data_IF_274199937707
#
_entry.id   IF_274199937707
#
_cell.length_a   1.000
_cell.length_b   1.000
_cell.length_c   1.000
_cell.angle_alpha   90.00
_cell.angle_beta   90.00
_cell.angle_gamma   90.00
#
_symmetry.space_group_name_H-M   'P 1'
#
loop_
_entity.id
_entity.type
_entity.pdbx_description
1 polymer ?
#
# COMPACT_ATOMS: atom_id res chain seq x y z
N UNK A 1 -15.24 5.50 -22.34
CA UNK A 1 -14.32 5.42 -20.59
C UNK A 1 -13.98 6.93 -20.28
N UNK A 2 -12.50 6.90 -21.73
CA UNK A 2 -12.39 8.43 -20.62
C UNK A 2 -13.21 9.62 -20.51
N UNK A 3 -14.30 9.77 -21.39
CA UNK A 3 -15.55 10.60 -20.98
C UNK A 3 -16.40 10.26 -19.93
N UNK A 4 -16.58 9.02 -19.46
CA UNK A 4 -17.65 8.46 -18.36
C UNK A 4 -17.06 8.70 -17.23
N UNK A 5 -15.37 8.99 -17.28
CA UNK A 5 -14.52 8.85 -15.95
C UNK A 5 -14.75 10.76 -15.68
N UNK A 6 -14.40 11.20 -16.55
CA UNK A 6 -14.89 13.01 -16.73
C UNK A 6 -16.21 13.46 -15.90
N UNK A 7 -17.44 12.91 -16.43
CA UNK A 7 -18.57 12.86 -16.11
C UNK A 7 -18.79 12.13 -14.57
N UNK A 8 -18.27 10.71 -14.31
CA UNK A 8 -17.90 10.60 -12.81
C UNK A 8 -17.59 11.10 -12.17
N UNK A 9 -16.00 11.98 -12.45
CA UNK A 9 -15.53 12.73 -11.96
C UNK A 9 -16.39 13.85 -10.97
N UNK A 10 -17.08 14.94 -12.20
CA UNK A 10 -18.26 16.16 -11.63
C UNK A 10 -19.16 15.87 -10.79
N UNK A 11 -19.56 14.55 -10.94
CA UNK A 11 -20.92 14.21 -9.95
C UNK A 11 -19.79 13.94 -8.37
N UNK A 12 -19.54 15.10 -7.63
CA UNK A 12 -19.47 15.66 -6.29
C UNK A 12 -20.31 15.00 -5.05
N UNK A 13 -21.52 15.61 -5.74
CA UNK A 13 -22.68 15.81 -4.35
C UNK A 13 -23.05 14.05 -4.50
N UNK A 14 -23.56 13.72 -3.16
CA UNK A 14 -24.76 12.86 -3.27
C UNK A 14 -25.73 12.26 -4.15
N UNK A 15 -26.80 13.37 -4.79
CA UNK A 15 -27.96 13.13 -5.58
C UNK A 15 -27.08 13.06 -7.02
N UNK A 16 -26.03 13.92 -7.64
CA UNK A 16 -25.43 13.54 -9.14
C UNK A 16 -25.15 12.37 -8.96
N UNK A 17 -23.91 11.58 -7.85
CA UNK A 17 -23.19 10.44 -7.70
C UNK A 17 -24.59 9.25 -7.88
N UNK A 18 -25.55 9.60 -7.14
CA UNK A 18 -26.71 8.57 -7.25
C UNK A 18 -27.32 8.55 -8.86
N UNK A 19 -27.28 9.82 -9.50
CA UNK A 19 -28.46 9.29 -10.59
C UNK A 19 -26.82 8.93 -11.23
N UNK A 20 -25.80 9.40 -11.66
CA UNK A 20 -24.76 8.49 -12.49
C UNK A 20 -25.01 6.65 -11.86
N UNK A 21 -24.95 6.44 -10.70
CA UNK A 21 -24.73 5.30 -10.07
C UNK A 21 -26.30 4.61 -10.71
N UNK A 22 -27.18 4.97 -10.61
CA UNK A 22 -28.38 4.33 -10.85
C UNK A 22 -28.70 4.35 -12.57
N UNK A 23 -27.94 5.53 -12.94
CA UNK A 23 -27.62 4.93 -14.64
C UNK A 23 -26.47 4.07 -15.05
N UNK A 24 -25.70 3.82 -14.32
CA UNK A 24 -24.90 2.57 -14.80
C UNK A 24 -25.55 1.08 -14.20
N UNK A 25 -25.34 0.68 -12.70
CA UNK A 25 -26.46 -0.17 -12.18
C UNK A 25 -27.83 0.33 -11.96
N UNK A 26 -28.24 0.17 -13.59
CA UNK A 26 -29.62 0.43 -13.50
C UNK A 26 -30.95 -0.47 -12.81
N UNK A 27 -30.48 -1.80 -12.79
CA UNK A 27 -31.30 -2.90 -12.05
C UNK A 27 -30.41 -3.62 -11.31
N UNK A 28 -29.91 -4.01 -10.20
CA UNK A 28 -29.00 -4.79 -9.68
C UNK A 28 -29.90 -6.25 -9.63
N UNK A 29 -30.72 -5.69 -9.43
CA UNK A 29 -31.38 -7.64 -9.66
C UNK A 29 -31.71 -8.05 -11.01
N UNK A 30 -31.04 -8.02 -12.04
CA UNK A 30 -31.05 -8.14 -13.39
C UNK A 30 -30.34 -8.24 -13.82
N UNK A 31 -29.07 -8.95 -13.66
CA UNK A 31 -27.69 -9.23 -13.76
C UNK A 31 -27.44 -9.05 -15.32
N UNK A 32 -28.35 -9.25 -16.31
CA UNK A 32 -27.41 -9.03 -17.73
C UNK A 32 -27.97 -7.77 -18.28
N UNK A 33 -29.00 -7.00 -17.15
CA UNK A 33 -29.11 -5.63 -17.96
C UNK A 33 -28.96 -4.31 -17.02
N UNK A 34 -27.51 -4.61 -16.28
CA UNK A 34 -26.59 -3.60 -16.04
C UNK A 34 -25.84 -3.41 -16.83
N UNK A 35 -25.37 -2.18 -16.91
CA UNK A 35 -24.12 -1.72 -17.96
C UNK A 35 -23.40 -1.43 -17.25
N UNK A 36 -22.92 -1.77 -16.38
CA UNK A 36 -22.00 -2.51 -15.73
C UNK A 36 -21.21 -3.41 -16.18
N UNK A 37 -22.17 -4.61 -16.80
CA UNK A 37 -21.97 -5.70 -16.96
C UNK A 37 -20.74 -5.44 -18.70
N UNK A 38 -21.12 -4.55 -19.76
CA UNK A 38 -20.15 -3.94 -20.61
C UNK A 38 -18.94 -3.47 -20.04
N UNK A 39 -18.33 -3.26 -18.83
CA UNK A 39 -17.55 -2.91 -18.62
C UNK A 39 -16.80 -4.39 -18.68
N UNK A 40 -17.66 -5.45 -17.78
CA UNK A 40 -16.70 -6.97 -17.87
C UNK A 40 -16.45 -7.15 -19.46
N UNK A 41 -17.64 -6.84 -19.87
CA UNK A 41 -17.55 -7.68 -21.44
C UNK A 41 -16.16 -7.13 -22.05
N UNK A 42 -16.06 -5.83 -21.79
CA UNK A 42 -14.90 -5.19 -22.44
C UNK A 42 -13.84 -5.40 -21.94
N UNK A 43 -13.43 -5.72 -20.66
CA UNK A 43 -12.58 -6.49 -19.83
C UNK A 43 -12.05 -8.05 -20.40
N UNK A 44 -13.04 -8.67 -20.71
CA UNK A 44 -12.82 -10.26 -21.08
C UNK A 44 -12.19 -10.38 -22.62
N UNK A 45 -12.57 -9.09 -23.65
CA UNK A 45 -12.62 -9.08 -24.55
C UNK A 45 -11.24 -8.64 -24.94
N UNK A 46 -10.78 -7.46 -24.55
CA UNK A 46 -10.08 -6.18 -24.64
C UNK A 46 -8.86 -6.65 -23.72
N UNK A 47 -8.78 -7.41 -22.79
CA UNK A 47 -7.08 -8.00 -21.50
C UNK A 47 -6.26 -7.59 -21.96
N UNK A 48 -5.79 -8.33 -23.38
CA UNK A 48 -4.76 -7.67 -24.47
C UNK A 48 -4.20 -6.19 -25.00
N UNK A 49 -5.18 -5.42 -24.98
CA UNK A 49 -5.40 -3.89 -25.25
C UNK A 49 -5.07 -2.95 -24.21
N UNK A 50 -4.12 -2.58 -23.45
CA UNK A 50 -3.99 -1.99 -22.49
C UNK A 50 -4.59 0.07 -22.81
N UNK A 51 -4.52 0.03 -24.34
CA UNK A 51 -5.20 1.58 -24.32
C UNK A 51 -6.29 1.11 -24.17
N UNK A 52 -7.07 0.28 -24.19
CA UNK A 52 -8.51 0.46 -23.72
C UNK A 52 -8.79 -0.24 -22.36
N UNK A 53 -7.92 -0.77 -21.70
CA UNK A 53 -8.29 -1.06 -20.24
C UNK A 53 -7.79 0.17 -19.47
N UNK A 54 -6.67 0.17 -19.52
CA UNK A 54 -6.74 1.54 -18.55
C UNK A 54 -7.18 2.51 -18.52
N UNK A 55 -7.82 2.77 -19.31
CA UNK A 55 -8.81 3.93 -19.54
C UNK A 55 -10.26 3.47 -18.93
N UNK A 56 -10.78 1.62 -19.05
CA UNK A 56 -11.32 1.32 -18.08
C UNK A 56 -11.19 1.42 -16.51
N UNK A 57 -9.90 0.90 -16.12
CA UNK A 57 -9.78 0.51 -14.39
C UNK A 57 -9.82 2.00 -14.03
N UNK A 58 -9.03 3.06 -14.77
CA UNK A 58 -8.93 4.57 -14.27
C UNK A 58 -10.57 4.78 -14.07
N UNK A 59 -11.35 4.90 -15.10
CA UNK A 59 -13.28 5.05 -14.71
C UNK A 59 -13.25 4.26 -13.73
N UNK A 60 -13.00 2.69 -13.26
CA UNK A 60 -14.01 2.02 -12.12
C UNK A 60 -12.94 2.52 -11.08
N UNK A 61 -11.41 2.84 -11.11
CA UNK A 61 -11.24 3.58 -10.00
C UNK A 61 -12.02 4.86 -9.50
N UNK A 62 -12.04 5.85 -10.45
CA UNK A 62 -13.20 7.10 -10.19
C UNK A 62 -14.64 6.79 -9.85
N UNK A 63 -15.14 5.91 -10.78
CA UNK A 63 -16.80 5.15 -9.82
C UNK A 63 -16.54 5.20 -8.40
N UNK A 64 -15.58 3.85 -8.25
CA UNK A 64 -15.82 3.79 -6.72
C UNK A 64 -15.32 4.94 -5.37
N UNK A 65 -14.54 5.73 -6.03
CA UNK A 65 -14.00 6.85 -5.04
C UNK A 65 -14.59 7.37 -4.21
N UNK A 66 -14.70 7.32 -2.74
CA UNK A 66 -16.03 8.07 -1.79
C UNK A 66 -15.49 9.30 -1.56
N UNK A 67 -14.57 10.55 -2.49
CA UNK A 67 -14.59 11.79 -2.12
C UNK A 67 -16.10 12.51 -1.98
N UNK A 68 -15.36 12.99 -0.77
CA UNK A 68 -16.57 13.92 -0.41
C UNK A 68 -17.19 13.18 0.26
N UNK A 69 -17.78 11.94 0.40
CA UNK A 69 -18.92 11.15 1.21
C UNK A 69 -20.15 11.28 -0.11
N UNK A 70 -19.88 11.33 -1.32
CA UNK A 70 -20.70 11.09 -2.48
C UNK A 70 -21.34 9.48 -2.16
N UNK A 71 -20.66 8.51 -2.22
CA UNK A 71 -20.96 7.43 -1.60
C UNK A 71 -21.84 6.66 -0.78
N UNK A 72 -23.32 6.80 -0.46
CA UNK A 72 -23.83 6.72 0.56
C UNK A 72 -25.19 5.49 0.53
N UNK A 73 -25.51 4.65 0.70
CA UNK A 73 -25.60 3.38 0.35
C UNK A 73 -26.79 3.14 2.18
N UNK A 74 -27.62 2.79 1.77
CA UNK A 74 -28.36 2.52 3.34
C UNK A 74 -27.87 1.38 4.04
N UNK A 75 -27.66 1.13 5.24
CA UNK A 75 -27.33 0.31 6.03
C UNK A 75 -27.73 -1.41 5.77
N UNK A 76 -28.95 -1.38 5.39
CA UNK A 76 -29.85 -2.69 4.98
C UNK A 76 -29.47 -2.77 3.35
N UNK A 77 -28.70 -2.03 2.81
CA UNK A 77 -28.57 -2.08 1.39
C UNK A 77 -27.28 -2.82 1.07
N UNK A 78 -27.91 -4.12 -0.08
CA UNK A 78 -26.41 -4.76 -0.55
C UNK A 78 -25.72 -4.03 -2.35
N UNK A 79 -26.06 -2.89 -2.03
CA UNK A 79 -25.45 -2.13 -2.77
C UNK A 79 -24.01 -1.67 -3.02
N UNK A 80 -23.40 -1.98 -1.15
CA UNK A 80 -21.88 -1.63 -1.16
C UNK A 80 -21.45 -2.94 -2.18
N UNK A 81 -21.69 -4.28 -1.28
CA UNK A 81 -21.19 -5.73 -1.58
C UNK A 81 -21.46 -5.93 -3.17
N UNK A 82 -22.41 -5.91 -3.60
CA UNK A 82 -23.15 -5.60 -5.10
C UNK A 82 -21.61 -5.09 -5.89
N UNK A 83 -21.47 -3.80 -5.45
CA UNK A 83 -20.22 -3.19 -6.28
C UNK A 83 -18.89 -3.65 -6.16
N UNK A 84 -18.54 -3.71 -4.76
CA UNK A 84 -17.70 -4.29 -4.54
C UNK A 84 -17.17 -5.99 -5.41
N UNK A 85 -18.08 -6.70 -5.71
CA UNK A 85 -17.86 -7.76 -5.82
C UNK A 85 -18.30 -7.52 -7.71
N UNK A 86 -18.74 -6.93 -8.14
CA UNK A 86 -18.38 -6.53 -9.51
C UNK A 86 -17.38 -5.50 -10.25
N UNK A 87 -17.22 -5.07 -9.37
CA UNK A 87 -15.30 -4.30 -9.59
C UNK A 87 -14.35 -5.51 -9.30
N UNK A 88 -14.25 -6.26 -8.14
CA UNK A 88 -13.20 -7.11 -8.05
C UNK A 88 -13.50 -8.28 -9.16
N UNK A 89 -14.27 -8.33 -9.90
CA UNK A 89 -14.35 -9.36 -11.26
C UNK A 89 -13.47 -8.92 -11.83
N UNK A 90 -13.35 -7.42 -12.34
CA UNK A 90 -12.54 -6.85 -13.62
C UNK A 90 -11.14 -7.03 -12.90
N UNK A 91 -11.01 -6.17 -11.83
CA UNK A 91 -9.48 -6.53 -11.05
C UNK A 91 -8.45 -8.15 -10.85
N UNK A 92 -9.65 -9.06 -10.49
CA UNK A 92 -9.10 -10.55 -10.87
C UNK A 92 -8.67 -10.73 -11.86
N UNK A 93 -9.99 -10.71 -12.61
CA UNK A 93 -9.96 -11.50 -14.27
C UNK A 93 -8.58 -10.54 -14.82
N UNK A 94 -8.71 -9.06 -14.76
CA UNK A 94 -7.14 -8.23 -15.47
C UNK A 94 -6.01 -8.32 -15.10
N UNK A 95 -6.25 -8.95 -13.11
CA UNK A 95 -4.48 -9.07 -12.70
C UNK A 95 -4.18 -9.95 -13.12
N UNK A 96 -5.07 -11.51 -13.36
CA UNK A 96 -4.60 -12.97 -13.35
C UNK A 96 -3.86 -12.74 -14.50
N UNK A 97 -4.45 -11.72 -15.77
CA UNK A 97 -3.82 -12.04 -17.34
C UNK A 97 -2.60 -10.65 -17.00
N UNK A 98 -2.55 -9.62 -16.42
CA UNK A 98 -1.12 -9.00 -16.17
C UNK A 98 -0.19 -9.73 -15.44
N UNK A 99 -0.74 -10.74 -14.53
CA UNK A 99 0.55 -11.53 -13.80
C UNK A 99 0.93 -12.45 -14.83
N UNK A 100 -0.17 -13.23 -15.45
CA UNK A 100 0.58 -14.03 -16.27
C UNK A 100 1.38 -13.79 -17.09
N UNK A 101 1.19 -12.27 -18.24
CA UNK A 101 1.85 -12.12 -18.90
C UNK A 101 3.09 -11.33 -18.68
N UNK A 102 3.16 -10.70 -17.52
CA UNK A 102 4.43 -10.17 -16.71
C UNK A 102 5.29 -11.61 -16.16
N UNK A 103 5.16 -12.84 -16.39
CA UNK A 103 5.76 -13.69 -15.68
C UNK A 103 6.29 -14.55 -17.13
N UNK A 104 5.59 -14.52 -17.86
CA UNK A 104 5.78 -15.25 -19.34
C UNK A 104 7.22 -14.36 -19.94
N UNK A 105 7.14 -12.72 -19.96
CA UNK A 105 8.34 -11.75 -19.74
C UNK A 105 9.60 -12.39 -19.27
N UNK A 106 9.35 -12.65 -18.07
CA UNK A 106 10.24 -13.13 -17.13
C UNK A 106 11.18 -14.10 -17.32
N UNK A 107 10.72 -15.53 -17.68
CA UNK A 107 11.15 -16.57 -18.37
C UNK A 107 11.23 -16.86 -19.51
N UNK A 108 11.54 -16.16 -20.43
CA UNK A 108 11.14 -16.07 -21.71
C UNK A 108 10.84 -17.15 -22.29
N UNK A 109 9.71 -17.74 -22.47
CA UNK A 109 8.94 -18.50 -22.77
C UNK A 109 7.89 -18.23 -23.73
N UNK A 110 8.10 -18.53 -25.24
CA UNK A 110 6.66 -18.42 -25.74
C UNK A 110 5.55 -18.59 -24.93
N UNK A 111 4.51 -17.71 -25.53
CA UNK A 111 3.31 -18.58 -25.07
C UNK A 111 2.99 -19.74 -25.56
N UNK A 112 2.28 -20.94 -24.44
CA UNK A 112 1.80 -22.25 -25.30
C UNK A 112 0.20 -21.90 -25.77
N UNK A 113 0.10 -20.59 -25.88
CA UNK A 113 -1.06 -20.51 -26.41
C UNK A 113 -0.75 -19.04 -27.54
N UNK A 114 -0.79 -19.79 -29.05
CA UNK A 114 -1.03 -19.33 -30.20
C UNK A 114 -0.97 -17.48 -30.83
N UNK A 115 -0.33 -16.84 -30.43
CA UNK A 115 -0.30 -15.57 -30.63
C UNK A 115 0.85 -15.01 -30.84
N UNK A 116 1.17 -14.34 -32.08
CA UNK A 116 2.56 -14.31 -32.41
C UNK A 116 3.03 -13.16 -31.42
N UNK A 117 3.71 -13.25 -31.10
CA UNK A 117 4.63 -11.84 -30.21
C UNK A 117 4.97 -11.49 -31.37
N UNK A 118 4.42 -10.31 -32.35
CA UNK A 118 5.09 -9.39 -33.45
C UNK A 118 6.38 -9.29 -33.05
N UNK A 119 7.46 -9.05 -33.89
CA UNK A 119 9.00 -8.54 -33.34
C UNK A 119 8.89 -7.49 -32.54
N UNK A 120 9.39 -6.73 -32.21
CA UNK A 120 9.66 -5.57 -31.47
C UNK A 120 10.23 -4.60 -32.14
N UNK A 121 9.22 -3.85 -33.43
CA UNK A 121 9.82 -3.14 -34.00
C UNK A 121 9.69 -1.35 -33.24
N UNK A 122 10.20 -1.12 -32.82
CA UNK A 122 10.29 0.54 -33.01
C UNK A 122 10.73 1.01 -31.53
N UNK A 123 11.75 1.30 -31.36
CA UNK A 123 13.02 2.25 -30.74
C UNK A 123 11.87 3.09 -29.09
N UNK A 124 11.82 2.17 -28.62
CA UNK A 124 11.71 2.44 -26.95
C UNK A 124 12.37 1.34 -26.18
N UNK A 125 13.05 1.35 -25.16
CA UNK A 125 13.60 0.81 -24.04
C UNK A 125 12.66 -0.39 -23.68
N UNK A 126 12.63 -1.49 -23.57
CA UNK A 126 11.56 -2.63 -23.11
C UNK A 126 10.68 -2.20 -21.66
N UNK A 127 11.97 -1.39 -21.07
CA UNK A 127 11.73 -0.93 -19.58
C UNK A 127 10.22 0.03 -19.75
N UNK A 128 10.43 0.96 -20.74
CA UNK A 128 8.74 1.80 -20.78
C UNK A 128 7.83 1.30 -21.26
N UNK A 129 7.90 0.34 -21.82
CA UNK A 129 6.82 -0.44 -22.84
C UNK A 129 5.85 -1.55 -20.94
N UNK A 130 7.12 -1.92 -20.52
CA UNK A 130 6.41 -2.76 -19.38
C UNK A 130 5.64 -2.02 -18.10
N UNK A 131 6.52 -0.55 -18.02
CA UNK A 131 5.78 -0.11 -17.43
C UNK A 131 4.64 1.01 -17.42
N UNK A 132 4.13 1.11 -19.10
CA UNK A 132 3.19 1.46 -19.33
C UNK A 132 1.59 0.61 -19.80
N UNK A 133 2.34 -0.53 -19.94
CA UNK A 133 1.28 -1.69 -19.90
C UNK A 133 1.13 -2.28 -18.52
N UNK A 134 2.30 -2.38 -18.17
CA UNK A 134 1.67 -3.72 -16.96
C UNK A 134 1.88 -2.69 -15.32
N UNK A 135 2.52 -2.31 -15.22
CA UNK A 135 3.05 -1.30 -13.43
C UNK A 135 1.99 -0.41 -13.43
N UNK A 136 1.75 0.45 -14.46
CA UNK A 136 0.73 1.29 -14.78
C UNK A 136 -0.54 0.65 -14.27
N UNK A 137 -0.74 -0.03 -14.90
CA UNK A 137 -2.64 -1.03 -15.23
C UNK A 137 -2.11 -1.70 -13.43
N UNK A 138 -1.69 -2.31 -12.97
CA UNK A 138 -1.18 -2.56 -11.59
C UNK A 138 -1.96 -1.77 -10.44
N UNK A 139 -0.85 -0.46 -10.98
CA UNK A 139 -0.95 0.54 -9.78
C UNK A 139 -2.67 0.68 -9.79
N UNK A 140 -3.50 0.81 -10.91
CA UNK A 140 -4.69 1.24 -11.50
C UNK A 140 -5.75 0.48 -10.94
N UNK A 141 -5.51 -0.74 -10.81
CA UNK A 141 -6.24 -2.24 -10.26
C UNK A 141 -6.02 -1.56 -8.88
N UNK A 142 -4.68 -1.63 -8.13
CA UNK A 142 -4.40 -1.21 -6.61
C UNK A 142 -5.47 -0.34 -5.82
N UNK A 143 -5.84 1.10 -7.37
CA UNK A 143 -6.58 2.25 -6.65
C UNK A 143 -7.72 1.61 -6.83
N UNK A 144 -8.58 0.96 -7.20
CA UNK A 144 -10.13 0.65 -7.10
C UNK A 144 -10.28 0.33 -6.06
N UNK A 145 -9.88 -1.05 -5.43
CA UNK A 145 -9.12 -1.71 -4.05
C UNK A 145 -8.93 -0.42 -2.76
N UNK A 146 -8.24 0.12 -3.40
CA UNK A 146 -8.21 1.49 -2.12
C UNK A 146 -9.49 2.25 -1.69
N UNK A 147 -9.96 2.25 -3.18
CA UNK A 147 -11.35 3.17 -3.10
C UNK A 147 -12.50 2.40 -2.60
N UNK A 148 -12.42 1.01 -3.04
CA UNK A 148 -13.42 0.29 -2.35
C UNK A 148 -13.45 -0.01 -1.22
N UNK A 149 -12.57 -0.71 -0.64
CA UNK A 149 -11.70 -1.29 0.48
C UNK A 149 -11.96 -0.08 1.67
N UNK A 150 -11.28 1.04 1.53
CA UNK A 150 -11.14 2.53 2.22
C UNK A 150 -12.56 3.22 1.99
N UNK A 151 -13.24 3.24 1.18
CA UNK A 151 -14.49 3.51 1.05
C UNK A 151 -15.42 4.06 2.13
N UNK A 152 -15.04 3.21 3.15
CA UNK A 152 -16.64 3.28 4.59
C UNK A 152 -17.96 2.85 3.63
N UNK A 153 -18.11 2.50 2.52
CA UNK A 153 -19.56 1.85 2.36
C UNK A 153 -19.90 0.47 1.65
N UNK A 154 -18.89 -0.39 2.37
CA UNK A 154 -18.64 -1.80 2.72
C UNK A 154 -19.14 -2.26 3.92
N UNK A 155 -19.80 -3.50 4.18
CA UNK A 155 -19.43 -4.46 5.47
C UNK A 155 -18.87 -5.71 5.23
N UNK A 156 -17.73 -5.61 5.54
CA UNK A 156 -16.79 -6.94 5.13
C UNK A 156 -17.14 -8.27 5.93
N UNK A 157 -17.77 -8.06 7.60
CA UNK A 157 -17.68 -9.12 7.98
C UNK A 157 -19.05 -9.74 7.28
N UNK A 158 -19.43 -9.61 6.51
CA UNK A 158 -21.05 -10.03 5.49
C UNK A 158 -20.28 -11.59 5.03
N UNK A 159 -19.05 -10.89 4.81
CA UNK A 159 -18.15 -12.15 3.58
C UNK A 159 -18.33 -13.60 4.26
N UNK A 160 -17.99 -13.39 4.98
CA UNK A 160 -17.47 -15.08 6.03
C UNK A 160 -19.04 -15.42 6.00
N UNK A 161 -19.82 -14.87 6.16
CA UNK A 161 -21.39 -15.65 6.41
C UNK A 161 -21.93 -16.18 5.32
N UNK A 162 -21.82 -15.48 4.22
CA UNK A 162 -21.96 -16.43 3.06
C UNK A 162 -21.60 -17.15 2.18
N UNK A 163 -20.09 -17.27 2.90
CA UNK A 163 -19.07 -18.27 2.32
C UNK A 163 -18.50 -17.58 0.62
N UNK A 164 -18.65 -16.27 0.82
CA UNK A 164 -17.95 -15.57 -0.34
C UNK A 164 -16.65 -15.35 -0.38
N UNK A 165 -15.53 -15.86 -1.44
CA UNK A 165 -14.01 -16.19 -1.43
C UNK A 165 -13.61 -14.55 -1.60
N UNK A 166 -14.49 -14.10 -2.81
CA UNK A 166 -14.30 -12.47 -3.29
C UNK A 166 -12.94 -12.06 -2.77
N UNK A 167 -13.24 -11.37 -1.08
CA UNK A 167 -11.93 -10.78 -1.23
C UNK A 167 -10.94 -11.35 -0.61
N UNK A 168 -10.47 -12.69 -0.58
CA UNK A 168 -9.73 -12.91 -0.19
C UNK A 168 -8.73 -13.20 -1.49
N UNK A 169 -9.43 -13.35 -2.38
CA UNK A 169 -8.82 -13.93 -3.43
C UNK A 169 -8.02 -12.31 -3.86
N UNK A 170 -9.11 -11.34 -3.97
CA UNK A 170 -8.83 -10.15 -4.53
C UNK A 170 -7.88 -9.21 -3.62
N UNK A 171 -7.05 -10.23 -2.36
CA UNK A 171 -6.47 -9.42 -1.52
C UNK A 171 -4.85 -9.95 -1.55
N UNK A 172 -5.09 -11.19 -2.20
CA UNK A 172 -3.96 -12.73 -2.09
C UNK A 172 -3.51 -12.27 -3.83
N UNK A 173 -4.41 -11.88 -4.77
CA UNK A 173 -4.18 -11.27 -6.26
C UNK A 173 -3.25 -9.80 -5.72
N UNK A 174 -3.86 -8.99 -5.21
CA UNK A 174 -3.39 -7.47 -5.32
C UNK A 174 -1.66 -7.55 -4.41
N UNK A 175 -1.48 -8.70 -3.10
CA UNK A 175 -0.02 -8.91 -2.80
C UNK A 175 0.60 -9.35 -4.15
N UNK A 176 0.37 -10.34 -4.65
CA UNK A 176 1.28 -11.24 -5.88
C UNK A 176 1.72 -9.88 -7.28
N UNK A 177 0.14 -9.37 -7.46
CA UNK A 177 0.76 -8.00 -8.21
C UNK A 177 1.89 -6.76 -7.41
N UNK A 178 2.00 -6.60 -6.64
CA UNK A 178 2.59 -5.84 -6.02
C UNK A 178 3.88 -6.35 -5.66
N UNK A 179 4.38 -8.30 -5.91
CA UNK A 179 5.55 -8.60 -5.75
C UNK A 179 6.15 -9.04 -6.91
N UNK A 180 5.37 -8.59 -8.08
CA UNK A 180 5.70 -8.90 -9.32
C UNK A 180 6.10 -7.81 -9.71
N UNK A 181 6.36 -6.05 -9.50
CA UNK A 181 7.09 -5.20 -9.73
C UNK A 181 8.47 -5.27 -9.08
N UNK A 182 9.42 -5.21 -9.39
CA UNK A 182 10.80 -5.10 -9.20
C UNK A 182 10.79 -3.71 -8.22
N UNK A 183 11.59 -3.90 -6.98
CA UNK A 183 11.75 -2.28 -6.17
C UNK A 183 12.52 -1.21 -7.00
N UNK A 184 13.44 -1.13 -7.55
CA UNK A 184 13.70 0.11 -8.59
C UNK A 184 12.79 0.69 -9.27
N UNK A 185 11.96 -0.08 -9.91
CA UNK A 185 10.43 0.38 -10.99
C UNK A 185 9.68 0.78 -9.56
N UNK A 186 9.56 0.38 -8.92
CA UNK A 186 8.60 1.54 -8.30
C UNK A 186 8.80 2.55 -7.68
N UNK A 187 10.56 3.00 -7.85
CA UNK A 187 11.23 4.40 -7.12
C UNK A 187 11.31 5.49 -8.45
N UNK A 188 11.21 4.55 -9.72
CA UNK A 188 11.54 4.87 -11.03
C UNK A 188 10.28 6.05 -11.32
N UNK A 189 8.93 5.83 -10.65
CA UNK A 189 7.75 6.35 -10.98
C UNK A 189 6.67 6.65 -9.79
N UNK A 190 7.32 7.61 -8.67
CA UNK A 190 6.84 7.17 -7.69
C UNK A 190 5.34 7.50 -7.63
N UNK A 191 5.30 9.18 -8.34
CA UNK A 191 3.95 9.50 -8.61
C UNK A 191 2.34 8.36 -9.33
N UNK A 192 2.86 7.50 -10.38
CA UNK A 192 2.07 6.38 -10.90
C UNK A 192 2.27 4.93 -9.76
N UNK A 193 3.06 5.16 -9.09
CA UNK A 193 3.06 4.37 -7.92
C UNK A 193 2.51 3.99 -6.42
N UNK A 194 2.39 5.58 -6.27
CA UNK A 194 1.84 5.97 -4.97
C UNK A 194 0.22 4.54 -4.49
N UNK A 195 -0.31 4.21 -5.87
CA UNK A 195 -1.28 3.24 -5.16
C UNK A 195 -0.93 2.27 -4.72
N UNK A 196 0.52 1.28 -4.67
CA UNK A 196 0.98 0.65 -4.32
C UNK A 196 1.05 0.54 -2.66
N UNK A 197 1.56 1.94 -2.51
CA UNK A 197 1.89 2.05 -0.98
C UNK A 197 0.25 2.51 -0.27
N UNK A 198 -0.46 2.81 -0.92
CA UNK A 198 -1.95 3.47 -0.27
C UNK A 198 -2.41 2.12 -0.15
N UNK A 199 -2.55 1.24 -0.92
CA UNK A 199 -3.13 -0.02 -0.83
C UNK A 199 -2.26 -1.22 0.09
N UNK A 200 -1.12 -1.33 0.58
CA UNK A 200 -0.17 -1.83 1.53
C UNK A 200 -0.44 -1.58 2.68
N UNK A 201 -0.61 0.44 3.12
CA UNK A 201 -0.79 0.73 4.02
C UNK A 201 -2.57 0.52 4.69
N UNK A 202 -3.34 0.44 3.74
CA UNK A 202 -4.97 0.12 4.27
C UNK A 202 -4.94 -1.40 4.34
N UNK A 203 -3.79 -2.39 3.69
CA UNK A 203 -4.18 -4.19 4.13
C UNK A 203 -3.19 -3.94 5.56
N UNK A 204 -2.50 -3.31 5.86
CA UNK A 204 -1.70 -3.29 7.25
C UNK A 204 -2.72 -2.69 7.86
N UNK A 205 -3.39 -1.95 7.81
CA UNK A 205 -4.71 -1.43 8.73
C UNK A 205 -5.69 -2.44 9.09
N UNK A 206 -6.30 -3.03 8.12
CA UNK A 206 -7.59 -3.72 7.90
C UNK A 206 -7.35 -4.80 7.83
N UNK A 207 -6.25 -5.58 6.79
CA UNK A 207 -6.36 -7.37 6.67
C UNK A 207 -5.14 -7.71 6.88
N UNK A 208 -4.41 -7.59 7.98
CA UNK A 208 -2.72 -7.39 8.09
C UNK A 208 -2.54 -9.28 8.74
N UNK A 209 -3.62 -9.91 9.20
CA UNK A 209 -3.47 -11.09 9.11
C UNK A 209 -3.68 -12.27 7.76
N UNK A 210 -4.01 -11.62 6.89
CA UNK A 210 -4.16 -12.03 5.51
C UNK A 210 -3.12 -11.81 4.58
N UNK A 211 -2.27 -10.40 5.08
CA UNK A 211 -1.07 -10.39 4.95
C UNK A 211 0.28 -11.39 5.47
N UNK A 212 -0.11 -11.55 6.66
CA UNK A 212 0.40 -12.54 7.75
C UNK A 212 0.88 -14.08 6.94
N UNK A 213 -0.38 -14.36 6.57
CA UNK A 213 -0.58 -15.40 6.50
C UNK A 213 0.06 -15.87 4.99
N UNK A 214 0.75 -15.11 4.09
CA UNK A 214 1.70 -15.35 3.01
C UNK A 214 3.45 -16.12 3.87
N UNK A 215 4.03 -16.49 2.99
CA UNK A 215 5.31 -16.91 2.79
C UNK A 215 5.96 -15.68 3.17
N UNK A 216 7.09 -16.46 4.59
CA UNK A 216 7.56 -14.75 5.22
C UNK A 216 7.88 -14.13 3.74
N UNK A 217 9.09 -15.18 3.11
CA UNK A 217 9.93 -13.67 1.79
C UNK A 217 9.08 -12.94 1.40
N UNK A 218 8.19 -13.66 0.97
CA UNK A 218 6.98 -11.96 0.24
C UNK A 218 6.43 -11.03 1.23
N UNK A 219 6.09 -11.22 2.73
CA UNK A 219 6.13 -10.40 3.88
C UNK A 219 7.58 -9.84 3.92
N UNK A 220 8.68 -10.38 4.31
CA UNK A 220 9.83 -9.22 4.18
C UNK A 220 9.99 -8.44 2.66
N UNK A 221 9.66 -8.94 1.28
CA UNK A 221 9.88 -7.96 0.54
C UNK A 221 8.22 -6.90 0.85
N UNK A 222 7.46 -7.12 0.82
CA UNK A 222 6.14 -6.23 1.32
C UNK A 222 6.80 -4.83 2.08
N UNK A 223 7.52 -5.37 2.95
CA UNK A 223 8.10 -4.57 4.39
C UNK A 223 9.39 -3.58 3.41
N UNK A 224 9.86 -4.48 2.80
CA UNK A 224 11.06 -3.56 1.94
C UNK A 224 10.62 -2.52 1.21
N UNK A 225 9.63 -2.65 0.33
CA UNK A 225 8.53 -1.95 -0.17
C UNK A 225 8.63 -1.00 0.39
N UNK A 226 7.88 -1.27 1.60
CA UNK A 226 7.17 0.17 2.38
C UNK A 226 8.35 1.18 3.40
N UNK A 227 9.65 -0.18 3.59
CA UNK A 227 11.52 0.56 3.91
C UNK A 227 11.31 1.35 3.19
N UNK A 228 11.55 1.54 1.53
CA UNK A 228 12.21 2.17 0.78
C UNK A 228 11.29 3.36 0.38
N UNK A 229 10.02 2.92 0.40
CA UNK A 229 9.23 4.34 0.85
C UNK A 229 8.87 5.66 1.40
N UNK A 230 10.34 5.18 2.49
CA UNK A 230 10.01 5.93 3.54
C UNK A 230 11.30 7.50 2.51
N UNK A 231 11.88 6.41 2.46
CA UNK A 231 13.05 7.56 1.57
C UNK A 231 12.72 8.55 0.05
N UNK A 232 11.18 8.46 -0.23
CA UNK A 232 10.51 9.00 -0.90
C UNK A 232 10.30 10.43 -1.20
N UNK A 233 10.71 11.18 -2.16
CA UNK A 233 10.35 12.30 -2.57
C UNK A 233 9.12 12.54 -2.22
N UNK A 234 7.96 11.82 -2.70
CA UNK A 234 6.62 12.35 -2.70
C UNK A 234 6.40 12.07 -1.41
N UNK A 235 5.54 13.07 -0.59
CA UNK A 235 4.87 12.99 0.49
C UNK A 235 3.83 12.10 0.67
N UNK A 236 3.44 11.69 -0.13
CA UNK A 236 2.32 10.85 -0.42
C UNK A 236 2.99 9.53 -0.55
N UNK A 237 3.87 9.32 -0.92
CA UNK A 237 4.41 7.51 -0.48
C UNK A 237 5.23 7.79 0.96
N UNK A 238 5.54 8.72 1.11
CA UNK A 238 6.42 8.71 2.51
C UNK A 238 5.26 8.38 4.14
N UNK A 239 4.58 9.64 3.49
CA UNK A 239 3.26 9.08 4.97
C UNK A 239 2.38 7.82 4.75
N UNK A 240 2.29 7.56 3.23
CA UNK A 240 1.56 6.19 3.79
C UNK A 240 2.62 4.74 4.07
N UNK A 241 4.20 4.90 3.75
CA UNK A 241 4.83 4.16 4.27
C UNK A 241 4.69 4.23 5.61
N UNK A 242 5.29 5.30 6.01
CA UNK A 242 5.23 5.16 7.86
C UNK A 242 3.93 4.96 8.38
N UNK A 243 2.85 4.89 7.89
CA UNK A 243 1.79 4.54 8.44
C UNK A 243 1.64 3.25 8.53
N UNK A 244 1.88 2.06 7.16
CA UNK A 244 1.86 1.20 6.89
C UNK A 244 2.85 0.54 8.09
N UNK A 245 4.08 1.28 8.27
CA UNK A 245 5.23 0.54 9.22
C UNK A 245 4.52 0.78 10.64
N UNK A 246 3.40 1.92 10.82
CA UNK A 246 3.03 2.07 12.20
C UNK A 246 2.33 0.78 12.73
N UNK A 247 0.99 0.67 11.51
CA UNK A 247 0.27 -0.73 11.98
C UNK A 247 0.60 -2.02 11.66
N UNK A 248 1.87 -1.75 11.33
CA UNK A 248 2.52 -3.46 11.10
C UNK A 248 2.80 -3.63 12.30
N UNK A 249 4.11 -2.65 12.40
CA UNK A 249 4.89 -3.27 13.88
C UNK A 249 3.90 -2.70 15.11
N UNK A 250 2.78 -2.16 15.18
CA UNK A 250 1.93 -2.10 16.38
C UNK A 250 1.25 -3.26 16.39
N UNK A 251 0.54 -4.05 15.50
CA UNK A 251 0.18 -5.40 15.20
C UNK A 251 0.77 -6.35 16.02
N UNK A 252 2.21 -6.30 15.64
CA UNK A 252 3.08 -7.60 16.29
C UNK A 252 3.72 -7.09 17.51
N UNK A 253 3.64 -6.36 18.21
CA UNK A 253 3.79 -5.86 19.52
C UNK A 253 2.90 -6.10 20.16
N UNK A 254 1.16 -5.62 19.92
CA UNK A 254 0.29 -5.75 20.98
C UNK A 254 0.29 -7.58 21.21
N UNK A 255 0.33 -8.16 19.85
CA UNK A 255 0.09 -9.83 19.03
C UNK A 255 1.90 -10.84 19.61
N UNK A 256 2.91 -10.39 20.30
CA UNK A 256 3.63 -10.63 20.27
C UNK A 256 3.77 -12.23 20.91
N UNK A 257 2.70 -12.62 21.61
CA UNK A 257 2.14 -13.54 22.04
C UNK A 257 1.44 -14.72 20.92
N UNK A 258 1.63 -14.23 19.94
CA UNK A 258 0.40 -15.40 18.78
C UNK A 258 1.67 -15.53 17.76
N UNK A 259 1.31 -16.88 17.46
CA UNK A 259 1.86 -17.49 16.39
C UNK A 259 2.27 -17.23 15.54
N UNK A 260 1.80 -16.24 14.48
CA UNK A 260 1.96 -15.21 13.58
C UNK A 260 2.83 -14.39 13.86
N UNK A 261 2.70 -13.64 15.36
CA UNK A 261 3.98 -12.41 15.19
C UNK A 261 4.98 -12.72 15.62
N UNK A 262 4.88 -14.27 16.55
CA UNK A 262 6.52 -14.72 16.48
C UNK A 262 7.09 -15.63 15.28
N UNK A 263 6.81 -15.85 14.42
CA UNK A 263 6.85 -16.03 13.06
C UNK A 263 7.80 -14.81 12.58
N UNK A 264 7.19 -13.63 12.92
CA UNK A 264 7.74 -12.53 11.78
C UNK A 264 8.90 -11.96 12.73
N UNK A 265 8.53 -11.92 14.05
CA UNK A 265 9.76 -12.10 15.25
C UNK A 265 11.19 -12.87 15.05
N UNK A 266 10.94 -13.62 14.42
CA UNK A 266 12.46 -14.86 14.42
C UNK A 266 12.34 -14.85 13.05
N UNK A 267 12.21 -14.80 12.37
CA UNK A 267 12.56 -14.50 10.73
C UNK A 267 12.64 -13.46 9.87
N UNK A 268 11.96 -12.37 10.58
CA UNK A 268 12.08 -11.26 9.84
C UNK A 268 12.43 -9.90 10.62
N UNK A 269 12.50 -10.25 11.74
CA UNK A 269 13.38 -8.97 12.83
C UNK A 269 14.43 -8.35 12.16
N UNK A 270 15.18 -8.87 11.86
CA UNK A 270 16.61 -8.29 10.87
C UNK A 270 16.07 -6.87 10.23
N UNK A 271 14.67 -7.23 9.27
CA UNK A 271 14.37 -5.79 8.56
C UNK A 271 13.69 -5.13 9.72
N UNK A 272 13.35 -5.10 10.41
CA UNK A 272 12.69 -4.13 11.37
C UNK A 272 13.58 -3.45 12.17
N UNK A 273 14.74 -4.36 12.92
CA UNK A 273 15.90 -3.66 12.84
C UNK A 273 16.44 -2.50 11.55
N UNK A 274 17.00 -2.94 11.16
CA UNK A 274 16.95 -2.62 9.24
C UNK A 274 16.37 -1.25 9.21
N UNK A 275 15.28 -1.35 9.64
CA UNK A 275 13.81 -0.21 9.41
C UNK A 275 14.03 0.95 9.94
N UNK A 276 14.43 0.54 11.94
CA UNK A 276 14.76 1.72 12.99
C UNK A 276 15.95 1.81 12.71
N UNK A 277 16.80 1.76 11.99
CA UNK A 277 18.40 2.03 11.76
C UNK A 277 18.36 3.03 10.54
N UNK A 278 17.54 2.54 9.40
CA UNK A 278 17.14 3.85 8.31
C UNK A 278 16.46 4.98 9.38
N UNK A 279 15.23 4.59 9.92
CA UNK A 279 14.77 5.96 10.43
C UNK A 279 15.53 6.83 11.59
N UNK A 280 16.15 6.29 12.02
CA UNK A 280 17.57 7.19 12.15
C UNK A 280 18.01 8.16 11.49
N UNK A 281 18.87 7.49 10.73
CA UNK A 281 19.61 7.71 9.51
C UNK A 281 18.57 9.15 8.92
N UNK A 282 17.47 9.09 8.94
CA UNK A 282 16.81 9.81 8.28
C UNK A 282 16.38 11.35 9.15
N UNK A 283 16.25 10.66 10.67
CA UNK A 283 16.38 11.84 11.52
C UNK A 283 17.15 12.46 11.53
N UNK A 284 18.80 12.13 11.68
CA UNK A 284 19.88 12.48 12.36
C UNK A 284 20.30 13.36 11.31
N UNK A 285 19.96 13.03 9.82
CA UNK A 285 20.51 13.94 8.16
C UNK A 285 19.19 14.73 7.89
N UNK A 286 18.15 14.79 8.40
CA UNK A 286 16.87 15.57 7.99
C UNK A 286 16.22 15.75 7.03
N UNK A 287 16.89 14.18 6.35
CA UNK A 287 15.92 14.09 5.03
C UNK A 287 14.79 13.29 4.75
N UNK A 288 13.98 13.14 5.99
CA UNK A 288 12.88 13.10 6.49
C UNK A 288 12.17 13.97 6.19
N UNK A 289 11.19 13.76 4.82
CA UNK A 289 9.88 14.37 5.07
C UNK A 289 8.65 14.72 6.09
N UNK A 290 8.84 14.16 6.94
CA UNK A 290 8.38 14.68 8.31
C UNK A 290 8.72 13.40 9.47
N UNK A 291 9.60 13.95 9.77
CA UNK A 291 9.56 13.77 11.48
C UNK A 291 8.74 12.76 12.42
N UNK A 292 7.37 13.74 11.80
CA UNK A 292 6.19 13.17 12.90
C UNK A 292 5.76 12.22 12.52
N UNK A 293 6.00 11.68 11.28
CA UNK A 293 5.32 10.51 10.49
C UNK A 293 6.22 9.08 10.59
N UNK A 294 7.44 9.98 10.89
CA UNK A 294 8.60 8.00 11.19
C UNK A 294 8.30 8.07 12.64
N UNK A 295 7.94 8.97 13.76
CA UNK A 295 8.38 8.46 14.91
C UNK A 295 7.61 7.64 15.75
N UNK A 296 6.11 6.91 15.28
CA UNK A 296 4.84 6.83 15.63
C UNK A 296 5.59 4.83 15.07
N UNK A 297 5.51 4.63 13.81
CA UNK A 297 6.53 3.25 13.87
C UNK A 297 7.75 3.25 14.45
N UNK A 298 8.50 3.94 14.66
CA UNK A 298 9.96 4.35 15.37
C UNK A 298 10.07 3.81 16.96
N UNK A 299 8.80 4.33 17.40
CA UNK A 299 8.47 3.85 19.35
C UNK A 299 8.73 2.15 19.11
N UNK A 300 7.79 1.71 17.86
CA UNK A 300 7.30 0.55 18.39
C UNK A 300 8.54 -0.55 17.82
N UNK A 301 9.54 0.05 17.02
CA UNK A 301 10.84 -0.64 16.60
C UNK A 301 11.34 -0.83 17.35
N UNK A 302 11.19 0.36 18.61
CA UNK A 302 12.31 0.48 20.03
C UNK A 302 12.01 -0.42 20.80
N UNK A 303 10.79 -0.03 21.15
CA UNK A 303 10.56 -1.51 22.07
C UNK A 303 10.27 -2.73 21.93
N UNK A 304 9.63 -3.28 20.44
CA UNK A 304 10.54 -4.35 20.23
C UNK A 304 11.53 -4.81 19.89
N UNK A 305 12.97 -3.72 19.98
CA UNK A 305 14.01 -4.38 20.04
C UNK A 305 15.20 -3.21 20.79
N UNK A 306 14.87 -3.38 21.88
CA UNK A 306 15.28 -2.45 22.84
C UNK A 306 16.84 -2.66 23.01
N UNK A 307 17.34 -4.03 23.23
CA UNK A 307 19.24 -4.10 22.95
C UNK A 307 19.47 -3.56 21.80
N UNK A 308 18.89 -3.70 20.39
CA UNK A 308 19.56 -3.09 19.51
C UNK A 308 19.48 -1.46 19.42
N UNK A 309 18.50 -0.93 19.86
CA UNK A 309 17.99 0.52 19.92
C UNK A 309 19.54 0.95 21.23
N UNK A 310 20.17 0.11 22.05
CA UNK A 310 21.00 0.61 23.20
C UNK A 310 22.49 0.72 22.18
N UNK A 311 22.42 -0.20 21.06
CA UNK A 311 23.82 0.01 20.49
C UNK A 311 23.73 1.07 19.73
N UNK A 312 22.64 1.57 18.89
CA UNK A 312 22.42 2.39 17.79
C UNK A 312 23.61 3.91 17.87
N UNK A 313 23.71 4.38 19.52
CA UNK A 313 24.48 5.53 19.35
C UNK A 313 25.90 5.55 19.53
N UNK A 314 26.28 3.96 19.81
CA UNK A 314 27.60 3.32 19.84
C UNK A 314 27.95 3.59 18.44
N UNK A 315 27.06 2.81 17.33
CA UNK A 315 27.82 3.32 16.00
C UNK A 315 27.98 4.52 15.64
N UNK A 316 27.48 5.86 15.98
CA UNK A 316 27.23 6.55 15.57
C UNK A 316 28.82 7.83 16.37
N UNK A 317 29.40 7.33 17.52
CA UNK A 317 30.19 7.78 17.99
C UNK A 317 31.59 7.21 17.59
N UNK A 318 31.43 6.20 16.60
CA UNK A 318 32.62 5.43 16.26
C UNK A 318 33.66 7.09 15.58
N UNK A 319 32.76 7.53 15.06
CA UNK A 319 33.32 8.55 14.04
C UNK A 319 33.48 10.16 15.15
N UNK A 320 33.12 10.11 16.36
CA UNK A 320 32.80 11.54 16.96
C UNK A 320 33.78 11.97 17.92
N UNK A 321 34.44 13.07 18.30
CA UNK A 321 34.94 13.35 19.06
C UNK A 321 34.05 12.95 20.46
N UNK A 322 35.09 12.83 22.20
CA UNK A 322 34.52 12.60 22.83
C UNK A 322 33.49 13.54 23.62
N UNK A 323 33.56 14.32 23.76
CA UNK A 323 32.25 15.13 24.47
C UNK A 323 30.91 15.55 23.12
N UNK A 324 31.25 15.28 22.21
CA UNK A 324 30.31 15.26 20.81
C UNK A 324 29.33 14.21 20.84
N UNK A 325 29.92 12.80 21.41
CA UNK A 325 29.62 11.42 21.44
C UNK A 325 28.80 11.34 23.35
N UNK A 326 29.25 12.38 24.27
CA UNK A 326 28.31 12.01 25.19
C UNK A 326 26.77 12.89 25.17
N UNK A 327 27.01 14.30 24.05
CA UNK A 327 25.69 14.82 24.08
C UNK A 327 25.57 14.40 23.14
N UNK A 328 25.86 13.40 22.09
CA UNK A 328 24.66 12.15 21.54
C UNK A 328 23.68 11.38 22.22
N UNK A 329 24.47 10.59 22.92
CA UNK A 329 24.17 9.83 24.36
C UNK A 329 23.25 10.80 25.14
N UNK A 330 23.03 11.89 25.67
CA UNK A 330 22.22 12.43 26.28
C UNK A 330 20.80 12.86 25.05
N UNK A 331 20.98 13.07 23.90
CA UNK A 331 19.98 12.79 23.20
C UNK A 331 19.16 12.03 22.98
N UNK A 332 19.82 10.66 23.06
CA UNK A 332 19.08 9.30 22.74
C UNK A 332 18.72 9.13 24.21
N UNK A 333 19.21 9.41 25.55
CA UNK A 333 17.99 9.36 26.53
C UNK A 333 17.21 10.15 26.92
N UNK A 334 17.53 11.36 26.48
CA UNK A 334 15.96 12.48 25.76
C UNK A 334 14.83 11.63 25.16
N UNK A 335 15.21 11.08 24.37
CA UNK A 335 14.27 10.27 23.41
C UNK A 335 13.30 9.62 23.77
N UNK A 336 13.68 8.92 25.16
CA UNK A 336 12.95 7.59 26.03
C UNK A 336 12.61 8.43 27.21
N UNK A 337 12.73 9.88 27.33
CA UNK A 337 12.16 10.06 28.42
C UNK A 337 11.10 10.15 28.97
N UNK A 338 10.53 9.68 29.86
CA UNK A 338 8.35 9.40 30.10
C UNK A 338 8.21 8.66 29.24
N UNK A 339 8.49 7.79 28.35
CA UNK A 339 8.00 6.73 27.37
C UNK A 339 7.32 5.37 28.27
N UNK A 340 6.88 4.91 28.20
CA UNK A 340 6.04 3.19 28.63
C UNK A 340 7.08 2.64 27.82
N UNK A 341 6.71 1.45 28.26
CA UNK A 341 6.60 0.01 27.51
C UNK A 341 5.30 -0.27 27.35
N UNK A 342 4.29 0.61 26.35
CA UNK A 342 2.96 0.61 25.93
C UNK A 342 3.23 1.53 24.62
N UNK A 343 2.46 0.83 23.64
CA UNK A 343 1.82 1.51 22.44
C UNK A 343 0.51 2.24 22.18
N UNK A 344 0.44 3.08 23.45
CA UNK A 344 -0.77 3.91 23.44
C UNK A 344 -0.64 5.37 22.64
N UNK A 345 -1.88 5.79 22.18
CA UNK A 345 -1.86 6.73 21.33
C UNK A 345 -1.05 7.78 22.03
N UNK A 346 -1.29 8.52 23.47
CA UNK A 346 -0.49 9.18 23.93
C UNK A 346 0.96 8.95 24.41
N UNK A 347 1.60 7.89 24.40
CA UNK A 347 2.55 7.07 24.32
C UNK A 347 3.16 7.92 23.27
N UNK A 348 2.97 7.13 22.22
CA UNK A 348 3.26 7.78 20.76
C UNK A 348 3.20 9.42 20.38
N UNK A 349 2.12 10.04 21.05
CA UNK A 349 2.39 11.36 20.79
C UNK A 349 3.45 11.76 22.08
N UNK A 350 3.72 11.46 22.38
CA UNK A 350 4.69 12.14 23.60
C UNK A 350 5.88 11.22 23.44
N UNK A 351 5.96 10.92 22.80
CA UNK A 351 7.19 10.17 21.84
C UNK A 351 7.50 10.73 20.53
N UNK A 352 6.30 10.77 20.05
CA UNK A 352 6.52 11.89 18.78
C UNK A 352 7.22 13.69 19.33
N UNK A 353 6.75 14.24 20.43
CA UNK A 353 7.31 15.39 20.87
C UNK A 353 9.30 15.30 21.38
N UNK A 354 9.27 13.66 21.79
CA UNK A 354 10.81 13.75 21.80
C UNK A 354 11.79 13.53 20.85
N UNK A 355 10.67 12.90 20.00
CA UNK A 355 11.82 12.90 18.57
C UNK A 355 11.47 14.59 17.71
N UNK A 356 10.43 15.16 18.29
CA UNK A 356 10.81 16.48 16.93
C UNK A 356 12.26 17.35 17.61
N UNK A 357 12.24 17.03 18.99
CA UNK A 357 13.38 18.05 19.68
C UNK A 357 14.95 17.19 20.05
N UNK A 358 14.18 15.81 19.70
CA UNK A 358 16.15 15.22 19.28
C UNK A 358 16.13 15.78 17.52
N UNK A 359 15.67 15.27 16.76
CA UNK A 359 15.84 16.18 15.45
C UNK A 359 15.92 17.43 15.58
N UNK A 360 15.81 18.45 16.49
CA UNK A 360 16.31 19.76 16.36
C UNK A 360 17.55 19.40 17.16
N UNK A 361 17.86 18.79 17.69
CA UNK A 361 19.36 19.11 18.74
C UNK A 361 20.28 18.29 17.96
N UNK A 362 20.12 17.44 17.26
CA UNK A 362 21.11 16.55 16.23
C UNK A 362 21.35 17.44 15.32
N UNK A 363 20.89 17.85 14.37
CA UNK A 363 20.78 19.28 13.63
C UNK A 363 21.41 19.79 13.78
N UNK A 364 21.66 20.87 15.37
CA UNK A 364 22.06 21.58 15.32
C UNK A 364 23.69 21.08 15.67
N UNK A 365 23.86 20.15 16.26
CA UNK A 365 25.33 19.81 16.91
C UNK A 365 25.98 18.83 15.76
N UNK A 366 25.68 18.32 14.94
CA UNK A 366 26.09 17.16 14.15
C UNK A 366 26.13 17.43 12.81
N UNK A 367 25.27 18.20 12.22
CA UNK A 367 25.17 18.60 11.11
C UNK A 367 25.46 19.92 10.87
#
# INVERSE_FOLDING_TARGET
>A
MRDLRGICKSCVSVESYQLFFNWIINTPKQINNCRFNILKRVCELCYNDYQVMLPLIKFLAELLDNKGRRITFDKTSANGLLLFKESSYIVIYYGLKLLDQLNALKTGSPNSLGYPVGPLVGGLSNETEIYKKYYKSISYCLLVLVHTLGGDYISFGVFDIYGDNTLDQVLSLSFQLILAIPLDDLQSYPKSMQPVYSFLDLATKLFIDQMLAMESSNVSRLLNIGIEGLCSYDSSISLSSASLLDNFVTYIYNNKNKEQALKVLALENAILVKCMVLMFNLLTRGDSNSAWSISRPLLGLILLNKSEFQNIPHSYMANLSQPKGEKLLKCFNNLMLGIEDVLTPENKDLFTKNVYLFSQEVKLSFV
#
